data_IF_681070825112
#
_entry.id   IF_681070825112
#
_cell.length_a   1.000
_cell.length_b   1.000
_cell.length_c   1.000
_cell.angle_alpha   90.00
_cell.angle_beta   90.00
_cell.angle_gamma   90.00
#
_symmetry.space_group_name_H-M   'P 1'
#
loop_
_entity.id
_entity.type
_entity.pdbx_description
1 polymer ?
#
# COMPACT_ATOMS: atom_id res chain seq x y z
N UNK A 1 14.53 -0.95 8.12
CA UNK A 1 13.44 -0.74 7.53
C UNK A 1 13.52 -0.42 6.16
N UNK A 2 12.61 -0.08 5.19
CA UNK A 2 12.37 -0.17 3.42
C UNK A 2 11.71 1.39 3.27
N UNK A 3 12.38 2.06 2.45
CA UNK A 3 11.92 3.51 1.99
C UNK A 3 10.94 2.69 0.89
N UNK A 4 9.62 3.83 0.91
CA UNK A 4 8.60 3.18 -0.02
C UNK A 4 9.23 4.30 -1.05
N UNK A 5 9.62 3.73 -2.42
CA UNK A 5 9.52 4.90 -3.36
C UNK A 5 8.53 5.40 -3.88
N UNK A 6 8.28 6.64 -4.33
CA UNK A 6 7.43 7.84 -4.83
C UNK A 6 6.49 7.08 -5.63
N UNK A 7 6.98 6.31 -7.08
CA UNK A 7 6.46 5.35 -8.19
C UNK A 7 6.12 4.32 -7.32
N UNK A 8 5.85 3.40 -5.98
CA UNK A 8 5.71 2.23 -5.22
C UNK A 8 4.41 2.80 -4.54
N UNK A 9 3.93 4.20 -4.35
CA UNK A 9 3.04 4.53 -3.60
C UNK A 9 2.17 4.91 -4.59
N UNK A 10 2.67 5.77 -5.80
CA UNK A 10 1.79 5.73 -6.98
C UNK A 10 1.02 4.82 -7.35
N UNK A 11 1.89 3.25 -7.98
CA UNK A 11 1.18 2.31 -8.47
C UNK A 11 0.09 1.73 -6.90
N UNK A 12 0.18 1.44 -6.08
CA UNK A 12 -0.96 0.96 -4.99
C UNK A 12 -1.97 2.37 -4.87
N UNK A 13 -2.20 3.55 -4.86
CA UNK A 13 -2.79 4.35 -5.28
C UNK A 13 -3.75 4.24 -6.55
N UNK A 14 -3.34 3.76 -7.74
CA UNK A 14 -3.83 3.15 -9.15
C UNK A 14 -4.85 2.24 -9.31
N UNK A 15 -4.37 1.18 -8.27
CA UNK A 15 -4.51 -0.04 -8.04
C UNK A 15 -5.92 0.01 -7.24
N UNK A 16 -5.53 0.92 -6.23
CA UNK A 16 -6.97 1.00 -5.31
C UNK A 16 -8.03 1.99 -6.41
N UNK A 17 -7.35 2.98 -6.97
CA UNK A 17 -8.43 3.88 -7.93
C UNK A 17 -9.36 2.56 -8.55
N UNK A 18 -8.54 1.50 -9.77
CA UNK A 18 -9.45 0.89 -10.59
C UNK A 18 -10.56 -0.34 -9.60
N UNK A 19 -10.23 -0.17 -8.59
CA UNK A 19 -10.82 -1.00 -8.07
C UNK A 19 -12.07 -0.53 -6.94
N UNK A 20 -11.67 0.71 -7.11
CA UNK A 20 -12.61 1.80 -5.85
C UNK A 20 -12.53 1.40 -4.90
N UNK A 21 -11.47 0.84 -4.27
CA UNK A 21 -11.24 0.39 -2.93
C UNK A 21 -11.19 1.69 -2.05
N UNK A 22 -11.52 1.82 -0.61
CA UNK A 22 -11.52 2.40 0.40
C UNK A 22 -10.08 2.18 1.02
N UNK A 23 -9.71 3.27 1.76
CA UNK A 23 -8.39 2.87 2.51
C UNK A 23 -8.36 1.89 3.63
N UNK A 24 -9.93 1.55 4.23
CA UNK A 24 -10.22 0.84 5.49
C UNK A 24 -9.79 -0.36 4.43
N UNK A 25 -10.58 -0.75 3.57
CA UNK A 25 -10.34 -2.21 2.59
C UNK A 25 -9.23 -2.27 1.70
N UNK A 26 -8.00 -1.53 1.50
CA UNK A 26 -6.91 -1.60 1.55
C UNK A 26 -6.25 -1.99 2.16
N UNK A 27 -5.99 -1.59 3.26
CA UNK A 27 -5.65 -1.35 4.40
C UNK A 27 -5.99 -3.16 5.05
N UNK A 28 -7.52 -3.85 5.00
CA UNK A 28 -7.90 -5.17 5.13
C UNK A 28 -7.51 -6.11 4.44
N UNK A 29 -7.36 -5.60 3.08
CA UNK A 29 -6.57 -7.24 2.12
C UNK A 29 -5.13 -6.72 1.69
N UNK A 30 -4.56 -5.73 2.37
CA UNK A 30 -2.97 -5.71 2.16
C UNK A 30 -2.45 -6.13 3.95
N UNK A 31 -3.14 -6.42 5.24
CA UNK A 31 -2.80 -6.74 6.36
C UNK A 31 -2.22 -6.13 7.00
N UNK A 32 -2.16 -4.47 6.50
CA UNK A 32 -1.62 -3.41 7.38
C UNK A 32 -2.48 -2.86 8.05
N UNK A 33 -2.18 -2.06 9.15
CA UNK A 33 -2.97 -1.22 9.80
C UNK A 33 -3.72 0.22 8.88
N UNK A 34 -5.16 0.49 8.76
CA UNK A 34 -5.84 1.79 8.04
C UNK A 34 -4.75 3.05 8.48
N UNK A 35 -4.55 3.59 9.83
CA UNK A 35 -3.73 4.48 10.00
C UNK A 35 -2.47 4.45 9.05
N UNK A 36 -1.77 3.53 9.38
CA UNK A 36 -0.23 3.29 8.61
C UNK A 36 -0.63 3.47 7.43
N UNK A 37 -1.49 2.55 6.58
CA UNK A 37 -2.09 2.98 5.40
C UNK A 37 -2.04 4.43 4.82
N UNK A 38 -2.76 4.87 5.72
CA UNK A 38 -3.73 6.07 5.56
C UNK A 38 -2.01 7.45 5.27
N UNK A 39 -1.20 7.27 6.26
CA UNK A 39 0.06 7.43 6.16
C UNK A 39 0.87 7.59 5.13
N UNK A 40 1.05 6.48 4.63
CA UNK A 40 2.07 5.88 3.59
C UNK A 40 1.20 6.95 2.22
N UNK A 41 0.17 6.37 1.87
CA UNK A 41 -0.77 7.05 0.80
C UNK A 41 -0.82 8.73 1.06
N UNK A 42 -0.81 9.00 1.84
CA UNK A 42 -0.77 10.66 2.34
C UNK A 42 1.05 11.21 1.78
N UNK A 43 2.10 10.32 2.21
CA UNK A 43 3.20 10.41 1.89
C UNK A 43 3.66 11.25 3.04
N UNK A 44 3.27 11.03 4.47
CA UNK A 44 3.52 11.69 5.94
C UNK A 44 4.32 10.23 6.33
N UNK A 45 4.36 9.09 5.53
CA UNK A 45 5.27 8.04 6.00
C UNK A 45 5.95 7.20 4.96
N UNK A 46 7.08 7.75 4.53
CA UNK A 46 7.73 7.12 3.51
C UNK A 46 9.02 6.20 3.94
N UNK A 47 9.06 5.73 5.39
CA UNK A 47 9.88 4.80 5.66
C UNK A 47 8.88 3.90 6.58
N UNK A 48 9.12 2.49 6.25
CA UNK A 48 8.41 1.44 6.90
C UNK A 48 8.89 0.21 6.89
N UNK A 49 8.45 -0.64 8.23
CA UNK A 49 9.19 -1.90 8.53
C UNK A 49 8.82 -2.86 6.88
N UNK A 50 10.01 -3.81 6.64
CA UNK A 50 10.26 -4.74 5.80
C UNK A 50 9.14 -5.12 5.58
N UNK A 51 8.81 -6.14 6.80
CA UNK A 51 7.38 -6.93 6.75
C UNK A 51 5.69 -5.94 6.41
N UNK A 52 5.84 -4.17 6.31
CA UNK A 52 4.55 -3.42 5.77
C UNK A 52 4.93 -3.72 4.27
N UNK A 53 6.68 -3.57 3.94
CA UNK A 53 6.99 -3.07 2.47
C UNK A 53 6.47 -5.14 1.41
N UNK A 54 6.93 -5.49 2.47
CA UNK A 54 6.49 -7.12 1.97
C UNK A 54 5.14 -7.23 1.74
N UNK A 55 4.14 -7.18 3.14
CA UNK A 55 2.82 -7.03 2.44
C UNK A 55 2.38 -6.14 1.60
N UNK A 56 2.42 -4.89 1.66
CA UNK A 56 2.24 -3.99 0.27
C UNK A 56 2.34 -4.70 -0.82
N UNK A 57 3.36 -5.14 -1.02
CA UNK A 57 4.43 -5.52 -2.42
C UNK A 57 3.50 -6.92 -2.60
N UNK A 58 3.77 -7.83 -1.59
CA UNK A 58 2.55 -8.93 -2.11
C UNK A 58 1.23 -9.06 -2.79
N UNK A 59 0.43 -7.84 -1.67
CA UNK A 59 -0.93 -7.54 -2.05
C UNK A 59 -0.89 -7.01 -3.56
N UNK A 60 -0.09 -5.76 -3.78
CA UNK A 60 0.41 -5.52 -5.44
C UNK A 60 0.59 -6.04 -6.58
N UNK A 61 1.47 -7.45 -5.96
CA UNK A 61 1.72 -8.67 -7.19
C UNK A 61 0.62 -9.52 -7.23
N UNK A 62 -0.33 -9.84 -6.37
CA UNK A 62 -1.28 -10.21 -6.34
C UNK A 62 -2.58 -9.54 -7.21
N UNK A 63 -2.19 -8.38 -7.29
CA UNK A 63 -3.23 -7.15 -8.34
C UNK A 63 -3.04 -7.72 -9.92
N UNK A 64 -1.82 -7.79 -9.84
CA UNK A 64 -1.14 -7.61 -11.35
C UNK A 64 -1.02 -8.96 -11.78
N UNK A 65 -1.42 -10.11 -11.38
CA UNK A 65 -1.87 -11.29 -11.35
C UNK A 65 -3.38 -11.61 -12.22
N UNK A 66 -4.12 -10.49 -11.94
CA UNK A 66 -5.87 -10.99 -11.87
C UNK A 66 -6.31 -9.78 -12.98
#
# INVERSE_FOLDING_TARGET
MKTLESKFVKKILIAKALKRLSIKELAKLSGINHVTMSKILSGEQTIVHQSTFDKLNDWLLQEEKK
#
